data_IF_863272466465
#
_entry.id   IF_863272466465
#
_cell.length_a   1.000
_cell.length_b   1.000
_cell.length_c   1.000
_cell.angle_alpha   90.00
_cell.angle_beta   90.00
_cell.angle_gamma   90.00
#
_symmetry.space_group_name_H-M   'P 1'
#
loop_
_entity.id
_entity.type
_entity.pdbx_description
1 polymer ?
#
# COMPACT_ATOMS: atom_id res chain seq x y z
N UNK A 1 10.16 -15.71 3.45
CA UNK A 1 9.91 -15.71 4.66
C UNK A 1 8.59 -15.86 5.02
N UNK A 2 7.96 -15.86 6.11
CA UNK A 2 6.87 -16.08 6.64
C UNK A 2 5.51 -14.21 6.27
N UNK A 3 6.63 -13.57 6.29
CA UNK A 3 5.82 -12.43 5.93
C UNK A 3 6.66 -11.52 5.02
N UNK A 4 6.09 -10.62 3.93
CA UNK A 4 6.20 -9.61 3.11
C UNK A 4 6.79 -8.21 3.53
N UNK A 5 7.50 -7.59 4.06
CA UNK A 5 7.81 -6.26 4.66
C UNK A 5 7.26 -5.60 3.92
N UNK A 6 6.72 -3.88 4.75
CA UNK A 6 5.53 -3.27 3.64
C UNK A 6 6.08 -2.64 2.98
N UNK A 7 7.87 -1.96 3.22
CA UNK A 7 7.75 -1.51 1.62
C UNK A 7 8.28 -2.26 0.38
N UNK A 8 8.45 -3.47 -0.03
CA UNK A 8 7.69 -4.38 -0.61
C UNK A 8 6.65 -4.38 -1.15
N UNK A 9 5.80 -4.23 -0.46
CA UNK A 9 4.60 -3.97 -1.03
C UNK A 9 3.96 -2.56 -1.56
N UNK A 10 4.72 -1.83 -0.83
CA UNK A 10 4.12 -0.49 -1.57
C UNK A 10 5.31 -0.25 -2.66
N UNK A 11 6.43 -0.99 -3.51
CA UNK A 11 7.05 -1.32 -4.57
C UNK A 11 5.96 -1.22 -5.67
N UNK A 12 4.99 -2.82 -5.22
CA UNK A 12 4.39 -3.43 -6.04
C UNK A 12 2.79 -2.95 -6.81
N UNK A 13 2.83 -2.36 -5.54
CA UNK A 13 1.34 -1.96 -5.72
C UNK A 13 0.55 -0.74 -6.96
N UNK A 14 1.78 -0.20 -7.43
CA UNK A 14 1.44 0.54 -8.29
C UNK A 14 1.58 -0.29 -10.06
N UNK A 15 1.76 -1.41 -9.50
CA UNK A 15 2.35 -1.80 -10.75
C UNK A 15 1.95 -3.39 -11.02
N UNK A 16 0.71 -3.72 -10.16
CA UNK A 16 -0.18 -5.00 -10.41
C UNK A 16 -0.44 -5.24 -11.97
N UNK A 17 -0.09 -6.63 -11.70
CA UNK A 17 -1.06 -7.36 -13.14
C UNK A 17 -1.87 -7.14 -13.49
N UNK A 18 -2.66 -7.23 -14.59
CA UNK A 18 -3.96 -7.27 -15.31
C UNK A 18 -5.25 -7.92 -14.16
N UNK A 19 -6.25 -7.39 -14.29
CA UNK A 19 -7.12 -8.17 -13.15
C UNK A 19 -7.73 -10.17 -13.32
N UNK A 20 -7.81 -10.17 -15.17
CA UNK A 20 -7.67 -11.42 -15.72
C UNK A 20 -6.12 -12.33 -14.89
N UNK A 21 -5.36 -11.83 -15.23
CA UNK A 21 -3.80 -12.74 -14.39
C UNK A 21 -3.38 -12.47 -13.25
N UNK A 22 -4.37 -11.63 -12.25
CA UNK A 22 -4.50 -11.92 -10.87
C UNK A 22 -4.89 -13.28 -10.48
N UNK A 23 -6.73 -13.07 -11.12
CA UNK A 23 -7.18 -14.00 -11.42
C UNK A 23 -6.70 -15.23 -11.36
N UNK A 24 -6.21 -15.42 -12.51
CA UNK A 24 -5.47 -17.38 -12.71
C UNK A 24 -4.53 -17.06 -11.55
N UNK A 25 -3.66 -16.28 -11.20
CA UNK A 25 -2.67 -16.65 -10.29
C UNK A 25 -3.39 -17.39 -8.78
N UNK A 26 -4.26 -16.71 -8.52
CA UNK A 26 -5.02 -17.50 -7.45
C UNK A 26 -5.64 -18.42 -7.59
N UNK A 27 -6.50 -18.63 -9.05
CA UNK A 27 -7.04 -19.90 -9.20
C UNK A 27 -6.01 -21.05 -9.24
N UNK A 28 -4.52 -21.05 -10.22
CA UNK A 28 -3.85 -21.70 -10.08
C UNK A 28 -3.32 -22.17 -8.64
N UNK A 29 -2.75 -21.37 -7.81
CA UNK A 29 -2.54 -21.91 -6.19
C UNK A 29 -3.72 -22.62 -5.65
N UNK A 30 -5.15 -22.17 -5.75
CA UNK A 30 -6.07 -22.65 -5.48
C UNK A 30 -6.08 -24.52 -5.81
N UNK A 31 -6.29 -24.48 -7.20
CA UNK A 31 -5.95 -25.44 -7.97
C UNK A 31 -4.52 -26.81 -6.99
N UNK A 32 -3.63 -25.43 -6.74
CA UNK A 32 -2.38 -26.59 -6.16
C UNK A 32 -2.79 -27.12 -4.52
N UNK A 33 -3.25 -26.37 -3.92
CA UNK A 33 -3.83 -26.65 -2.54
C UNK A 33 -4.84 -27.42 -2.36
N UNK A 34 -5.69 -27.91 -3.38
CA UNK A 34 -6.92 -28.66 -3.65
C UNK A 34 -6.44 -29.68 -3.69
N UNK A 35 -5.32 -29.96 -4.69
CA UNK A 35 -4.68 -31.53 -4.64
C UNK A 35 -3.76 -32.07 -3.57
N UNK A 36 -3.46 -31.22 -2.36
CA UNK A 36 -2.82 -31.97 -1.26
C UNK A 36 -4.41 -32.36 -0.33
N UNK A 37 -5.50 -32.13 -0.80
CA UNK A 37 -6.51 -32.58 -0.12
C UNK A 37 -6.36 -34.20 0.21
N UNK A 38 -6.60 -35.13 1.43
CA UNK A 38 -6.11 -36.07 2.01
C UNK A 38 -5.00 -36.30 1.94
N UNK A 39 -3.77 -35.22 1.73
CA UNK A 39 -2.31 -36.02 1.89
C UNK A 39 -1.97 -35.38 3.45
N UNK A 40 -2.56 -35.52 4.32
CA UNK A 40 -2.15 -34.80 5.67
C UNK A 40 -2.69 -33.62 5.77
N UNK A 41 -4.04 -33.21 5.18
CA UNK A 41 -4.63 -32.11 6.22
C UNK A 41 -5.16 -32.56 7.17
N UNK A 42 -5.30 -31.34 8.62
CA UNK A 42 -6.41 -31.54 9.24
C UNK A 42 -7.58 -32.01 9.30
N UNK A 43 -8.23 -33.05 10.13
CA UNK A 43 -9.96 -33.55 9.68
C UNK A 43 -10.62 -32.44 10.05
N UNK A 44 -10.60 -31.50 10.50
CA UNK A 44 -11.41 -30.27 10.97
C UNK A 44 -10.99 -29.25 9.94
N UNK A 45 -10.52 -29.20 8.84
CA UNK A 45 -10.27 -28.73 7.27
C UNK A 45 -11.09 -28.82 6.15
N UNK A 46 -12.05 -28.24 5.96
CA UNK A 46 -13.05 -28.15 4.53
C UNK A 46 -12.59 -27.47 3.67
N UNK A 47 -12.38 -28.11 2.96
CA UNK A 47 -12.36 -27.26 1.49
C UNK A 47 -13.45 -26.38 0.93
N UNK A 48 -13.85 -24.71 1.08
CA UNK A 48 -14.62 -24.26 0.72
C UNK A 48 -14.60 -23.64 -1.12
N UNK A 49 -15.20 -23.72 -2.07
CA UNK A 49 -15.85 -23.56 -3.21
C UNK A 49 -14.38 -22.41 -3.54
N UNK A 50 -13.67 -22.14 -4.62
CA UNK A 50 -13.10 -21.19 -5.23
C UNK A 50 -14.06 -19.75 -6.04
N UNK A 51 -13.81 -18.74 -5.43
CA UNK A 51 -14.71 -17.31 -5.62
C UNK A 51 -13.39 -16.29 -5.42
N UNK A 52 -13.11 -15.82 -6.92
CA UNK A 52 -11.72 -14.60 -6.60
C UNK A 52 -12.65 -13.53 -6.55
N UNK A 53 -12.53 -12.72 -5.73
CA UNK A 53 -13.25 -10.96 -5.85
C UNK A 53 -12.09 -10.35 -6.04
N UNK A 54 -11.79 -9.75 -6.87
CA UNK A 54 -10.76 -8.88 -7.09
C UNK A 54 -11.07 -7.21 -6.23
N UNK A 55 -10.48 -6.37 -5.43
CA UNK A 55 -10.76 -5.66 -4.62
C UNK A 55 -9.65 -4.42 -5.05
N UNK A 56 -8.89 -4.39 -6.03
CA UNK A 56 -8.19 -3.07 -6.56
C UNK A 56 -8.81 -1.95 -6.65
N UNK A 57 -9.71 -1.78 -7.16
CA UNK A 57 -10.93 -0.60 -7.26
C UNK A 57 -11.21 -0.45 -6.76
N UNK A 58 -12.18 -0.99 -5.47
CA UNK A 58 -12.51 -0.08 -4.20
C UNK A 58 -11.60 0.08 -3.42
N UNK A 59 -9.52 -0.40 -3.48
CA UNK A 59 -9.01 0.42 -2.63
C UNK A 59 -8.11 1.72 -3.49
N UNK A 60 -8.75 1.91 -4.75
CA UNK A 60 -8.40 2.71 -5.61
C UNK A 60 -6.74 2.89 -6.09
N UNK A 61 -6.39 1.37 -6.21
CA UNK A 61 -5.20 1.08 -6.73
C UNK A 61 -5.26 0.91 -8.33
N UNK A 62 -6.58 1.16 -9.11
CA UNK A 62 -6.54 1.02 -10.53
C UNK A 62 -6.31 2.29 -10.90
N UNK A 63 -4.92 2.49 -11.71
CA UNK A 63 -4.50 3.87 -12.42
C UNK A 63 -3.99 4.85 -11.55
N UNK A 64 -4.01 4.54 -10.17
CA UNK A 64 -3.34 5.52 -9.54
C UNK A 64 -2.10 5.16 -10.02
N UNK A 65 -1.30 6.31 -9.54
CA UNK A 65 0.62 6.27 -10.02
C UNK A 65 1.44 5.83 -8.92
N UNK A 66 2.30 4.89 -9.35
CA UNK A 66 2.90 3.99 -7.90
C UNK A 66 3.72 4.91 -7.09
N UNK A 67 3.20 5.53 -5.96
CA UNK A 67 3.98 5.95 -5.14
C UNK A 67 5.35 6.06 -4.93
N UNK A 68 5.99 6.28 -4.98
CA UNK A 68 7.43 6.83 -5.34
C UNK A 68 8.18 6.86 -3.53
N UNK A 69 7.50 7.55 -2.85
CA UNK A 69 7.65 8.00 -1.60
C UNK A 69 6.86 7.90 -0.26
N UNK A 70 7.50 7.46 0.90
CA UNK A 70 6.86 7.33 2.39
C UNK A 70 7.63 8.16 3.13
N UNK A 71 6.26 8.43 3.98
CA UNK A 71 6.50 9.61 5.28
C UNK A 71 7.49 8.80 6.34
N UNK A 72 8.28 9.54 6.62
CA UNK A 72 9.07 8.33 7.70
C UNK A 72 9.12 9.13 8.93
N UNK A 73 8.39 10.24 9.37
CA UNK A 73 8.01 9.84 10.60
C UNK A 73 7.04 11.65 10.40
N UNK A 74 6.03 11.86 11.40
CA UNK A 74 5.48 13.02 11.30
C UNK A 74 6.56 14.00 12.60
N UNK A 75 6.43 15.19 12.26
CA UNK A 75 7.22 16.49 13.14
C UNK A 75 6.40 17.54 13.56
N UNK A 76 6.99 18.26 14.59
CA UNK A 76 6.28 19.59 15.00
C UNK A 76 5.84 20.58 13.99
N UNK A 77 4.59 21.26 13.67
CA UNK A 77 4.75 21.69 13.11
C UNK A 77 4.99 21.85 11.23
N UNK A 78 5.00 20.21 11.05
CA UNK A 78 4.94 19.53 9.85
C UNK A 78 3.60 19.43 9.34
N UNK A 79 3.52 19.29 7.96
CA UNK A 79 2.36 19.22 7.22
C UNK A 79 2.67 17.98 6.39
N UNK A 80 1.31 17.17 6.27
CA UNK A 80 1.51 16.01 5.02
C UNK A 80 0.01 16.44 4.57
N UNK A 81 -0.51 16.77 3.42
CA UNK A 81 -1.47 17.69 2.81
C UNK A 81 -1.56 17.18 1.34
N UNK A 82 -2.73 15.89 0.77
CA UNK A 82 -2.82 15.24 -0.33
C UNK A 82 -4.42 14.72 -0.48
N UNK A 83 -4.46 14.79 -1.79
CA UNK A 83 -5.99 14.19 -1.99
C UNK A 83 -5.76 12.50 -2.17
N UNK A 84 -6.54 11.76 -0.76
CA UNK A 84 -6.72 10.23 -0.83
C UNK A 84 -6.89 9.96 -2.38
N UNK A 85 -6.04 9.43 -2.65
CA UNK A 85 -6.27 8.14 -3.96
C UNK A 85 -6.28 6.56 -3.57
N UNK A 86 -5.65 6.48 -2.69
CA UNK A 86 -5.81 5.06 -2.76
C UNK A 86 -5.29 4.54 -1.05
N UNK A 87 -5.85 3.66 -0.88
CA UNK A 87 -5.74 2.93 0.47
C UNK A 87 -5.85 1.30 0.54
N UNK A 88 -4.43 1.10 1.36
CA UNK A 88 -4.06 -0.29 1.38
C UNK A 88 -3.45 -0.60 2.67
N UNK A 89 -4.17 -1.64 3.37
CA UNK A 89 -4.01 -1.95 4.62
C UNK A 89 -3.63 -0.79 5.19
N UNK A 90 -1.80 -0.34 6.43
CA UNK A 90 -2.43 0.97 6.88
C UNK A 90 -1.92 1.88 5.95
N UNK A 91 -1.46 1.71 4.91
CA UNK A 91 -1.13 2.82 4.19
C UNK A 91 -1.98 3.54 3.61
N UNK A 92 -2.05 4.85 3.70
CA UNK A 92 -2.65 5.94 2.63
C UNK A 92 -2.12 6.47 1.66
N UNK A 93 -2.51 6.56 0.61
CA UNK A 93 -1.72 6.91 -1.15
C UNK A 93 -2.17 8.79 -1.29
N UNK A 94 -1.37 9.59 -0.85
CA UNK A 94 -1.78 10.87 -1.21
C UNK A 94 -1.23 11.59 -2.15
N UNK A 95 -1.97 11.76 -3.40
CA UNK A 95 -1.61 12.96 -4.23
C UNK A 95 -1.64 14.41 -4.30
N UNK A 96 -0.34 14.84 -4.26
CA UNK A 96 0.44 15.84 -3.80
C UNK A 96 1.50 16.74 -4.96
N UNK A 97 0.69 18.06 -4.83
CA UNK A 97 1.34 18.71 -6.32
C UNK A 97 2.44 19.65 -5.05
N UNK A 98 4.42 19.48 -5.87
CA UNK A 98 5.35 20.12 -5.24
C UNK A 98 6.12 19.88 -4.50
N UNK A 99 6.99 18.98 -4.40
CA UNK A 99 8.19 18.42 -3.28
C UNK A 99 9.31 19.75 -3.81
N UNK A 100 9.31 20.36 -2.12
CA UNK A 100 10.52 20.96 -2.08
C UNK A 100 11.59 20.71 -3.34
N UNK A 101 12.01 21.21 -4.30
CA UNK A 101 12.94 21.01 -5.68
C UNK A 101 12.51 20.59 -6.71
N UNK A 102 11.38 21.82 -7.50
CA UNK A 102 11.47 21.29 -8.79
C UNK A 102 10.60 20.15 -9.71
N UNK A 103 10.77 19.39 -8.96
CA UNK A 103 9.71 18.59 -10.22
C UNK A 103 8.06 18.60 -9.55
N UNK A 104 7.45 18.16 -10.52
CA UNK A 104 5.71 18.25 -10.42
C UNK A 104 5.08 17.23 -9.24
N UNK A 105 3.97 16.99 -9.66
CA UNK A 105 3.34 16.51 -8.41
C UNK A 105 3.57 15.09 -8.36
N UNK A 106 3.45 14.35 -7.37
CA UNK A 106 3.45 12.37 -7.03
C UNK A 106 2.75 11.51 -6.00
N UNK A 107 2.85 10.71 -5.70
CA UNK A 107 2.15 9.95 -4.63
C UNK A 107 2.82 9.83 -3.65
N UNK A 108 2.51 10.27 -2.17
CA UNK A 108 3.58 9.81 -1.12
C UNK A 108 2.26 9.21 -0.29
N UNK A 109 3.47 7.64 0.48
CA UNK A 109 2.28 7.16 1.12
C UNK A 109 2.69 7.84 2.70
N UNK A 110 1.75 7.72 3.29
CA UNK A 110 1.58 7.89 4.80
C UNK A 110 0.93 7.01 5.42
N UNK A 111 1.68 6.19 6.27
CA UNK A 111 1.49 5.17 7.45
C UNK A 111 0.21 5.40 8.45
N UNK A 112 -0.68 4.96 8.68
CA UNK A 112 -1.75 5.24 9.53
C UNK A 112 -1.66 4.72 11.22
N UNK A 113 -0.15 4.11 11.11
CA UNK A 113 0.13 4.07 12.59
C UNK A 113 1.21 5.32 13.12
N UNK A 114 1.38 6.30 12.30
CA UNK A 114 2.35 7.48 12.68
C UNK A 114 1.51 8.26 13.26
N UNK A 115 -0.28 8.65 12.63
CA UNK A 115 -0.81 9.72 12.84
C UNK A 115 -1.28 9.10 14.58
N UNK A 116 -0.69 8.63 15.28
CA UNK A 116 -2.03 8.35 16.54
C UNK A 116 -1.03 9.62 17.41
N UNK A 117 -1.70 10.50 17.66
CA UNK A 117 -1.42 12.09 18.72
C UNK A 117 -0.85 13.12 17.65
N UNK A 118 -1.37 12.80 16.60
CA UNK A 118 -1.33 14.20 15.39
C UNK A 118 -3.03 14.59 14.88
N UNK A 119 -3.25 16.13 15.04
CA UNK A 119 -4.39 16.32 14.46
C UNK A 119 -4.66 16.19 12.98
N UNK A 120 -5.87 15.97 13.04
CA UNK A 120 -6.63 15.50 11.47
C UNK A 120 -7.37 16.51 10.92
N UNK A 121 -7.15 17.59 10.70
CA UNK A 121 -7.29 19.32 10.05
C UNK A 121 -7.81 19.02 8.35
N UNK A 122 -8.63 19.68 8.86
CA UNK A 122 -9.42 19.95 6.86
C UNK A 122 -8.33 20.74 6.52
N UNK A 123 -7.93 20.78 5.53
CA UNK A 123 -6.87 22.23 4.47
C UNK A 123 -7.86 22.88 3.84
N UNK A 124 -7.61 24.24 4.89
CA UNK A 124 -8.54 25.39 4.18
C UNK A 124 -7.76 26.30 2.96
N UNK A 125 -6.40 26.12 2.80
CA UNK A 125 -6.09 26.66 2.04
C UNK A 125 -5.19 25.79 0.31
N UNK A 126 -4.71 26.42 -0.46
CA UNK A 126 -3.88 25.52 -1.56
C UNK A 126 -2.94 25.02 -1.23
N UNK A 127 -2.47 24.61 -0.24
CA UNK A 127 -1.24 23.88 0.36
C UNK A 127 -1.20 22.31 0.33
N UNK A 128 -1.34 21.68 -1.00
CA UNK A 128 -1.23 20.56 -1.27
C UNK A 128 0.82 20.78 -0.99
N UNK A 129 1.08 19.96 -0.43
CA UNK A 129 2.59 19.70 -0.17
C UNK A 129 2.42 18.80 1.42
N UNK A 130 4.17 18.56 1.19
CA UNK A 130 4.62 17.49 2.36
C UNK A 130 6.14 17.96 2.79
N UNK A 131 5.84 18.78 4.37
CA UNK A 131 6.85 18.77 5.36
C UNK A 131 7.06 18.33 6.00
N UNK A 132 7.55 16.82 5.59
CA UNK A 132 8.00 15.95 6.59
C UNK A 132 8.76 15.35 6.21
N UNK A 133 9.94 14.59 7.48
CA UNK A 133 10.80 13.92 6.31
C UNK A 133 9.86 12.45 5.48
N UNK A 134 11.01 12.42 4.62
CA UNK A 134 10.23 11.44 3.04
C UNK A 134 11.29 10.05 3.36
N UNK A 135 10.97 9.28 2.78
CA UNK A 135 11.87 7.89 2.46
C UNK A 135 11.55 7.68 0.90
N UNK A 136 12.60 7.01 -0.06
CA UNK A 136 12.33 6.41 -1.37
C UNK A 136 11.94 5.04 -1.04
N UNK A 137 10.55 4.93 -1.86
CA UNK A 137 10.23 3.65 -2.53
C UNK A 137 10.77 2.64 -3.25
N UNK A 138 11.75 1.61 -2.62
CA UNK A 138 12.25 1.00 -3.84
C UNK A 138 13.66 1.12 -4.15
N UNK A 139 13.90 2.28 -3.18
CA UNK A 139 15.50 2.95 -3.27
C UNK A 139 16.53 1.96 -2.36
N UNK A 140 16.01 0.54 -1.81
CA UNK A 140 16.95 -0.68 -1.17
C UNK A 140 17.21 -0.19 -0.05
N UNK A 141 16.57 1.03 0.31
CA UNK A 141 16.51 1.43 2.03
C UNK A 141 16.16 -0.10 3.15
N UNK A 142 16.87 -0.63 3.82
CA UNK A 142 16.87 -1.06 4.68
C UNK A 142 15.88 -0.37 6.26
N UNK A 143 14.22 -0.37 5.88
CA UNK A 143 13.72 -0.08 7.26
C UNK A 143 13.89 -0.83 8.16
N UNK A 144 15.07 -0.09 8.97
CA UNK A 144 15.08 -0.57 10.47
C UNK A 144 13.93 -1.13 11.31
N UNK A 145 13.52 -2.21 11.51
CA UNK A 145 12.42 -3.26 12.39
C UNK A 145 11.71 -2.36 13.22
N UNK A 146 10.43 -1.65 12.95
CA UNK A 146 9.55 -2.13 13.72
C UNK A 146 8.08 -2.65 13.02
N UNK A 147 8.05 -3.43 13.82
CA UNK A 147 7.44 -4.78 13.06
C UNK A 147 7.42 -5.99 11.40
#
# INVERSE_FOLDING_TARGET
PDRIPYAGKRAVRGRLPAAGERAEAVAELYGRAAALEGRGWPDSLERLPLEVVDQVEVFGLSGTPAPIRSVRELVDGGVVAGRLVAAAGPDLHLAVTGGGGGGGGGVVVLDTRLITGWDLTAETGNGVGVGVPLIDIGGGGVQGGLF
#
